data_IF_846828871836
#
_entry.id   IF_846828871836
#
_cell.length_a   1.000
_cell.length_b   1.000
_cell.length_c   1.000
_cell.angle_alpha   90.00
_cell.angle_beta   90.00
_cell.angle_gamma   90.00
#
_symmetry.space_group_name_H-M   'P 1'
#
loop_
_entity.id
_entity.type
_entity.pdbx_description
1 polymer ?
#
# COMPACT_ATOMS: atom_id res chain seq x y z
N UNK A 1 -19.52 -36.83 9.79
CA UNK A 1 -18.19 -36.27 9.05
C UNK A 1 -18.88 -35.38 7.79
N UNK A 2 -18.54 -33.85 8.05
CA UNK A 2 -18.91 -33.37 6.42
C UNK A 2 -18.01 -32.88 6.32
N UNK A 3 -17.01 -33.29 5.09
CA UNK A 3 -16.07 -32.35 4.64
C UNK A 3 -16.61 -31.41 3.51
N UNK A 4 -16.91 -30.31 3.76
CA UNK A 4 -17.46 -29.19 3.15
C UNK A 4 -15.52 -28.64 2.20
N UNK A 5 -15.74 -28.94 0.68
CA UNK A 5 -14.40 -29.06 0.10
C UNK A 5 -13.94 -27.84 -0.88
N UNK A 6 -15.24 -26.69 -0.54
CA UNK A 6 -15.10 -26.21 -1.34
C UNK A 6 -14.41 -24.35 -1.07
N UNK A 7 -14.51 -23.99 0.62
CA UNK A 7 -14.23 -23.00 1.36
C UNK A 7 -12.40 -22.98 1.86
N UNK A 8 -11.70 -23.55 1.20
CA UNK A 8 -10.56 -23.58 1.98
C UNK A 8 -9.71 -22.47 1.31
N UNK A 9 -9.62 -21.70 0.21
CA UNK A 9 -8.83 -20.62 -0.47
C UNK A 9 -8.91 -19.67 1.17
N UNK A 10 -9.68 -18.72 1.14
CA UNK A 10 -9.78 -17.52 2.05
C UNK A 10 -9.25 -18.18 3.50
N UNK A 11 -9.87 -19.30 3.94
CA UNK A 11 -9.12 -19.52 5.30
C UNK A 11 -8.27 -19.75 5.40
N UNK A 12 -6.86 -20.76 4.44
CA UNK A 12 -6.20 -20.56 4.36
C UNK A 12 -5.03 -19.47 4.09
N UNK A 13 -5.46 -18.41 3.36
CA UNK A 13 -5.14 -16.78 3.70
C UNK A 13 -4.83 -16.36 4.88
N UNK A 14 -6.36 -15.96 5.67
CA UNK A 14 -6.01 -16.26 6.94
C UNK A 14 -5.45 -16.50 7.88
N UNK A 15 -5.41 -17.81 8.10
CA UNK A 15 -4.73 -18.17 8.91
C UNK A 15 -2.71 -18.35 8.43
N UNK A 16 -2.56 -18.18 7.53
CA UNK A 16 -1.26 -18.01 6.90
C UNK A 16 -0.61 -16.42 7.69
N UNK A 17 -1.60 -15.93 7.07
CA UNK A 17 -1.24 -14.31 7.42
C UNK A 17 -1.56 -14.19 9.06
N UNK A 18 -2.06 -15.19 10.18
CA UNK A 18 -2.17 -14.90 11.36
C UNK A 18 -0.65 -15.24 12.13
N UNK A 19 -0.40 -16.31 11.15
CA UNK A 19 0.63 -17.48 12.16
C UNK A 19 2.08 -15.90 11.40
N UNK A 20 2.24 -15.34 10.11
CA UNK A 20 2.98 -14.69 9.93
C UNK A 20 3.06 -13.44 10.95
N UNK A 21 2.14 -12.47 10.76
CA UNK A 21 1.85 -11.32 11.92
C UNK A 21 2.73 -11.95 13.81
N UNK A 22 2.04 -13.29 13.84
CA UNK A 22 2.41 -14.01 15.50
C UNK A 22 4.17 -14.30 15.15
N UNK A 23 4.47 -14.56 14.30
CA UNK A 23 5.74 -14.55 13.86
C UNK A 23 7.04 -13.29 14.03
N UNK A 24 6.04 -12.71 13.47
CA UNK A 24 6.95 -11.20 13.23
C UNK A 24 6.86 -10.58 14.77
N UNK A 25 5.63 -10.90 15.83
CA UNK A 25 5.63 -10.64 17.14
C UNK A 25 6.21 -10.96 18.13
N UNK A 26 6.76 -12.20 17.73
CA UNK A 26 7.55 -13.11 18.41
C UNK A 26 9.02 -12.90 18.16
N UNK A 27 9.25 -12.42 16.87
CA UNK A 27 10.93 -12.04 16.61
C UNK A 27 11.26 -10.39 16.47
N UNK A 28 9.82 -9.90 17.86
CA UNK A 28 10.44 -8.12 18.15
C UNK A 28 10.52 -7.26 16.72
N UNK A 29 10.34 -7.59 15.82
CA UNK A 29 10.43 -6.68 14.79
C UNK A 29 9.15 -5.44 14.55
N UNK A 30 8.25 -6.20 15.06
CA UNK A 30 6.91 -4.78 15.34
C UNK A 30 7.81 -3.72 16.23
N UNK A 31 8.13 -4.14 17.18
CA UNK A 31 8.58 -3.41 18.24
C UNK A 31 9.61 -2.61 17.87
N UNK A 32 11.04 -3.16 17.54
CA UNK A 32 11.65 -2.12 17.15
C UNK A 32 11.65 -1.35 15.77
N UNK A 33 10.49 -1.70 14.92
CA UNK A 33 10.08 -0.86 14.11
C UNK A 33 8.97 0.66 14.67
N UNK A 34 8.30 -0.18 15.76
CA UNK A 34 7.74 1.27 16.44
C UNK A 34 8.19 2.28 17.14
N UNK A 35 9.35 1.50 17.79
CA UNK A 35 10.47 2.69 18.83
C UNK A 35 10.52 3.20 17.50
N UNK A 36 11.17 2.77 16.54
CA UNK A 36 12.15 3.33 16.00
C UNK A 36 11.39 4.67 14.95
N UNK A 37 10.39 4.64 14.64
CA UNK A 37 9.49 5.48 13.94
C UNK A 37 8.78 6.89 14.93
N UNK A 38 8.88 5.82 16.94
CA UNK A 38 8.60 7.20 17.69
C UNK A 38 9.42 8.26 18.06
N UNK A 39 10.77 7.51 18.10
CA UNK A 39 12.18 8.08 18.17
C UNK A 39 11.96 9.02 17.00
N UNK A 40 12.32 9.20 15.61
CA UNK A 40 12.10 9.89 14.46
C UNK A 40 11.08 10.64 14.73
N UNK A 41 9.97 10.56 15.16
CA UNK A 41 8.79 11.81 15.71
C UNK A 41 9.65 12.45 16.00
N UNK A 42 9.59 12.21 17.50
CA UNK A 42 10.75 12.39 18.67
C UNK A 42 11.63 13.67 18.31
N UNK A 43 12.35 13.09 17.66
CA UNK A 43 13.13 13.93 17.07
C UNK A 43 12.95 15.17 15.68
N UNK A 44 11.77 14.94 15.48
CA UNK A 44 11.49 15.72 14.37
C UNK A 44 11.78 15.13 13.14
N UNK A 45 12.80 14.20 12.85
CA UNK A 45 12.79 13.86 11.35
C UNK A 45 11.96 14.00 10.74
N UNK A 46 10.83 12.61 11.08
CA UNK A 46 9.27 12.79 10.51
C UNK A 46 7.98 13.20 10.72
N UNK A 47 6.98 13.63 10.03
CA UNK A 47 5.97 13.95 10.59
C UNK A 47 4.67 13.47 9.62
N UNK A 48 4.17 12.22 10.82
CA UNK A 48 2.91 11.95 10.58
C UNK A 48 1.63 12.48 10.40
N UNK A 49 1.22 12.42 8.69
CA UNK A 49 -0.03 13.52 8.51
C UNK A 49 -1.08 12.11 8.13
N UNK A 50 -2.17 12.42 8.85
CA UNK A 50 -3.35 11.56 8.39
C UNK A 50 -3.30 11.74 6.83
N UNK A 51 -3.73 10.50 6.31
CA UNK A 51 -4.01 10.35 4.52
C UNK A 51 -5.45 9.48 4.46
N UNK A 52 -6.46 9.78 3.91
CA UNK A 52 -7.23 8.94 3.70
C UNK A 52 -7.17 8.05 2.85
N UNK A 53 -7.75 6.97 2.81
CA UNK A 53 -7.49 6.18 1.95
C UNK A 53 -7.37 5.93 0.59
N UNK A 54 -8.79 6.61 0.50
CA UNK A 54 -8.40 7.31 -1.04
C UNK A 54 -8.14 7.83 -1.86
N UNK A 55 -6.59 8.39 -0.98
CA UNK A 55 -6.21 9.72 -1.47
C UNK A 55 -5.01 9.29 -1.56
N UNK A 56 -4.62 7.92 -1.25
CA UNK A 56 -3.03 7.11 -0.76
C UNK A 56 -2.77 7.07 -1.96
N UNK A 57 -2.07 7.81 -2.72
CA UNK A 57 -1.14 8.40 -3.64
C UNK A 57 -0.27 7.39 -3.92
N UNK A 58 0.87 6.89 -2.48
CA UNK A 58 1.46 5.79 -2.62
C UNK A 58 1.27 4.29 -3.02
N UNK A 59 -0.21 4.39 -3.66
CA UNK A 59 -1.01 3.00 -3.56
C UNK A 59 -0.44 2.63 -5.29
N UNK A 60 -0.26 3.44 -5.72
CA UNK A 60 -0.09 3.62 -7.28
C UNK A 60 1.45 2.82 -7.70
N UNK A 61 2.36 3.34 -6.90
CA UNK A 61 3.54 2.26 -6.97
C UNK A 61 3.83 1.05 -5.99
N UNK A 62 2.97 0.58 -5.08
CA UNK A 62 2.86 -0.58 -4.57
C UNK A 62 1.40 -2.10 -4.15
N UNK A 63 0.54 -1.19 -5.25
CA UNK A 63 -0.10 -2.08 -5.31
C UNK A 63 -0.93 -2.16 -7.14
N UNK A 64 -1.15 -3.42 -7.44
CA UNK A 64 -1.62 -3.34 -8.90
C UNK A 64 -3.56 -3.00 -8.62
N UNK A 65 -3.74 -1.77 -8.89
CA UNK A 65 -4.64 -0.91 -9.00
C UNK A 65 -5.84 -1.23 -10.63
N UNK A 66 -7.07 -1.47 -9.63
CA UNK A 66 -7.88 -1.01 -10.77
C UNK A 66 -7.76 0.52 -12.01
N UNK A 67 -8.27 -0.09 -13.18
CA UNK A 67 -7.76 1.51 -14.29
C UNK A 67 -8.55 2.61 -13.49
N UNK A 68 -9.59 2.88 -13.51
CA UNK A 68 -9.89 3.88 -12.51
C UNK A 68 -10.03 4.47 -11.02
N UNK A 69 -9.31 3.43 -10.53
CA UNK A 69 -8.67 3.82 -9.36
C UNK A 69 -7.56 4.50 -9.41
N UNK A 70 -6.64 3.94 -10.73
CA UNK A 70 -5.27 4.47 -11.09
C UNK A 70 -5.30 5.74 -11.56
N UNK A 71 -6.37 6.12 -12.27
CA UNK A 71 -6.64 7.20 -13.48
C UNK A 71 -6.86 8.07 -12.24
N UNK A 72 -8.10 8.17 -10.88
CA UNK A 72 -8.26 8.95 -9.99
C UNK A 72 -6.95 9.16 -9.17
N UNK A 73 -5.87 8.78 -8.24
CA UNK A 73 -4.92 8.57 -7.86
C UNK A 73 -3.76 9.27 -8.88
N UNK A 74 -3.61 9.07 -10.02
CA UNK A 74 -3.10 9.94 -11.12
C UNK A 74 -3.21 11.08 -11.22
N UNK A 75 -4.32 11.38 -11.59
CA UNK A 75 -5.01 13.41 -11.44
C UNK A 75 -4.34 13.75 -10.05
N UNK A 76 -4.61 12.92 -8.66
CA UNK A 76 -4.34 13.57 -7.97
C UNK A 76 -2.75 14.05 -7.54
N UNK A 77 -1.33 12.99 -8.59
CA UNK A 77 -0.38 13.50 -9.19
C UNK A 77 -0.10 14.90 -10.05
N UNK A 78 -1.49 15.44 -10.62
CA UNK A 78 -1.23 16.61 -11.74
C UNK A 78 -0.56 15.53 -12.95
N UNK A 79 -0.43 14.42 -13.11
CA UNK A 79 -0.07 13.40 -14.02
C UNK A 79 -0.67 13.18 -15.29
N UNK A 80 -1.05 14.00 -16.35
CA UNK A 80 -2.12 14.12 -17.77
C UNK A 80 -1.62 12.79 -18.75
N UNK A 81 -2.62 11.84 -19.15
CA UNK A 81 -2.43 11.39 -19.95
C UNK A 81 -1.84 11.81 -21.06
N UNK A 82 -0.89 11.33 -21.84
CA UNK A 82 -0.33 11.78 -23.19
C UNK A 82 -1.20 11.38 -23.94
N UNK A 83 -2.29 12.48 -24.90
CA UNK A 83 -3.00 11.96 -25.75
C UNK A 83 -2.51 12.43 -26.94
N UNK A 84 -1.46 13.80 -26.98
CA UNK A 84 -0.62 14.03 -27.97
C UNK A 84 0.65 14.30 -28.30
N UNK A 85 1.73 13.93 -28.34
CA UNK A 85 2.70 14.40 -28.50
C UNK A 85 3.15 14.98 -29.92
N UNK A 86 2.53 15.72 -30.35
CA UNK A 86 3.22 16.74 -31.69
C UNK A 86 4.16 17.21 -31.41
N UNK A 87 5.50 17.13 -31.56
CA UNK A 87 6.29 18.15 -31.06
C UNK A 87 6.06 18.77 -32.60
N UNK A 88 6.08 20.29 -31.58
CA UNK A 88 6.49 21.46 -32.15
C UNK A 88 8.27 21.40 -32.91
N UNK A 89 8.80 21.10 -34.17
CA UNK A 89 9.84 20.67 -34.41
C UNK A 89 9.54 22.09 -35.26
N UNK A 90 10.05 23.46 -34.73
CA UNK A 90 10.20 24.83 -35.67
C UNK A 90 11.68 24.02 -36.30
N UNK A 91 11.33 24.15 -38.27
CA UNK A 91 12.87 24.20 -38.89
C UNK A 91 12.25 25.60 -39.21
#
# INVERSE_FOLDING_TARGET
MTRNPVFHQKTKHINCSYHFIQDALQDGLVDLSYHFIQDALQDGLVDLRYCKFEEQVADIFTKALPKDRFNYLRGLLSVKPVNNLEGSVEV
#
